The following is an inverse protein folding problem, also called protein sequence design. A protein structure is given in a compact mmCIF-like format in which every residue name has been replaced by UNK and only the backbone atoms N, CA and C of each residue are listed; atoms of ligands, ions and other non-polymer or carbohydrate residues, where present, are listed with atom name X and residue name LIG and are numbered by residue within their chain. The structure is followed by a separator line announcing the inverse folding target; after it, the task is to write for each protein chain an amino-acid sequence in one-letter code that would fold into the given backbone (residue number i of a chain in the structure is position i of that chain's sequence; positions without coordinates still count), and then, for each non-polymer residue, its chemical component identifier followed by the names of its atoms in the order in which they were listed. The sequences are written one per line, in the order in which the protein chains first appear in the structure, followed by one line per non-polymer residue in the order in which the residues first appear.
data_IF_898053362770
#
_entry.id   IF_898053362770
#
_cell.length_a   1.000
_cell.length_b   1.000
_cell.length_c   1.000
_cell.angle_alpha   90.00
_cell.angle_beta   90.00
_cell.angle_gamma   90.00
#
_symmetry.space_group_name_H-M   'P 1'
#
loop_
_entity.id
_entity.type
_entity.pdbx_description
1 polymer ?
#
# COMPACT_ATOMS: atom_id res chain seq x y z
N UNK A 1 5.41 5.09 -18.32
CA UNK A 1 5.40 3.65 -17.50
C UNK A 1 3.42 3.36 -17.36
N UNK A 2 3.41 2.17 -17.50
CA UNK A 2 2.23 1.39 -17.55
C UNK A 2 2.05 1.16 -16.02
N UNK A 3 1.17 1.69 -15.02
CA UNK A 3 0.58 0.99 -13.42
C UNK A 3 -0.52 0.03 -13.48
N UNK A 4 -0.65 -0.73 -13.50
CA UNK A 4 -1.71 -1.78 -13.12
C UNK A 4 -1.73 -1.92 -11.09
N UNK A 5 -3.07 -1.13 -10.87
CA UNK A 5 -3.09 -1.36 -9.44
C UNK A 5 -4.52 -1.65 -9.27
N UNK A 6 -4.11 -2.78 -8.13
CA UNK A 6 -5.01 -3.79 -7.42
C UNK A 6 -4.99 -3.50 -6.20
N UNK A 7 -6.15 -2.54 -5.99
CA UNK A 7 -6.43 -1.51 -4.91
C UNK A 7 -8.54 -1.99 -4.80
N UNK A 8 -8.85 -1.53 -3.08
CA UNK A 8 -10.05 -1.00 -3.10
C UNK A 8 -10.55 0.55 -3.86
N UNK A 9 -12.11 0.75 -4.26
CA UNK A 9 -12.54 2.00 -4.64
C UNK A 9 -12.77 3.20 -3.59
N UNK A 10 -12.01 4.40 -3.47
CA UNK A 10 -13.16 5.17 -2.60
C UNK A 10 -13.85 6.14 -3.22
N UNK A 11 -15.43 6.44 -3.10
CA UNK A 11 -16.06 6.99 -3.11
C UNK A 11 -15.92 8.45 -3.33
N UNK A 12 -15.59 8.56 -1.82
CA UNK A 12 -15.41 9.99 -2.00
C UNK A 12 -13.69 11.17 -3.07
N UNK A 13 -13.13 10.00 -3.38
CA UNK A 13 -11.81 10.19 -4.28
C UNK A 13 -10.42 10.05 -3.61
N UNK A 14 -10.54 10.65 -2.58
CA UNK A 14 -9.32 11.03 -1.65
C UNK A 14 -8.29 9.95 -1.51
N UNK A 15 -8.86 8.48 -1.92
CA UNK A 15 -8.00 7.78 -0.73
C UNK A 15 -8.24 6.22 -2.17
N UNK A 16 -7.60 4.96 -2.15
CA UNK A 16 -7.99 3.75 -3.21
C UNK A 16 -7.70 4.25 -4.83
N UNK A 17 -8.29 3.42 -5.53
CA UNK A 17 -7.88 3.65 -6.92
C UNK A 17 -7.49 5.05 -7.73
N UNK A 18 -8.64 5.93 -6.72
CA UNK A 18 -8.62 7.12 -7.10
C UNK A 18 -7.80 7.76 -7.36
N UNK A 19 -7.20 8.12 -5.75
CA UNK A 19 -5.88 8.51 -5.54
C UNK A 19 -4.69 7.99 -6.38
N UNK A 20 -4.67 6.83 -6.79
CA UNK A 20 -3.59 5.91 -7.55
C UNK A 20 -3.26 6.28 -8.88
N UNK A 21 -4.66 6.72 -9.71
CA UNK A 21 -4.50 6.78 -10.85
C UNK A 21 -4.22 8.54 -10.89
N UNK A 22 -5.16 9.53 -10.23
CA UNK A 22 -4.52 10.49 -9.97
C UNK A 22 -2.96 11.02 -9.73
N UNK A 23 -2.18 10.01 -9.16
CA UNK A 23 -1.00 10.47 -8.90
C UNK A 23 -0.12 9.91 -10.22
N UNK A 24 -0.21 8.52 -10.83
CA UNK A 24 0.29 8.06 -11.76
C UNK A 24 0.08 8.88 -13.63
N UNK A 25 -1.00 9.37 -13.30
CA UNK A 25 -2.00 10.02 -14.30
C UNK A 25 -1.10 11.75 -13.85
N UNK A 26 -0.62 12.27 -12.99
CA UNK A 26 -0.10 13.51 -12.71
C UNK A 26 1.57 13.97 -12.84
N UNK A 27 1.81 12.07 -12.54
CA UNK A 27 3.88 11.67 -13.23
C UNK A 27 3.61 11.55 -14.80
N UNK A 28 2.94 11.81 -15.61
CA UNK A 28 2.78 10.82 -16.20
C UNK A 28 3.11 9.78 -17.08
N UNK A 29 2.63 8.82 -15.76
CA UNK A 29 2.05 7.59 -16.08
C UNK A 29 0.72 6.79 -16.83
N UNK A 30 0.76 5.62 -17.24
CA UNK A 30 -1.03 5.21 -17.17
C UNK A 30 -1.26 4.28 -16.63
N UNK A 31 -2.59 4.59 -15.63
CA UNK A 31 -2.92 4.07 -14.71
C UNK A 31 -4.00 3.19 -15.08
N UNK A 32 -4.30 1.70 -15.02
CA UNK A 32 -5.23 0.84 -15.49
C UNK A 32 -4.99 0.18 -13.96
N UNK A 33 -6.38 -0.41 -13.62
CA UNK A 33 -7.17 -1.29 -12.42
C UNK A 33 -7.76 -2.27 -12.51
N UNK A 34 -7.34 -2.92 -11.11
CA UNK A 34 -8.12 -4.02 -10.41
C UNK A 34 -8.71 -3.85 -9.74
N UNK A 35 -9.92 -3.77 -9.08
CA UNK A 35 -10.71 -3.89 -8.04
C UNK A 35 -10.78 -4.31 -7.34
N UNK A 36 -10.56 -4.70 -5.91
CA UNK A 36 -10.75 -5.81 -5.21
C UNK A 36 -11.72 -5.40 -4.09
N UNK A 37 -12.33 -3.85 -4.16
CA UNK A 37 -13.91 -3.85 -3.28
C UNK A 37 -14.00 -2.11 -3.55
N UNK A 38 -15.71 -2.45 -3.42
CA UNK A 38 -16.36 -0.88 -3.60
C UNK A 38 -16.18 -0.17 -2.24
N UNK A 39 -15.74 1.13 -2.15
CA UNK A 39 -16.51 1.18 -0.29
C UNK A 39 -17.52 2.73 -0.82
N UNK A 40 -18.38 2.74 0.30
CA UNK A 40 -19.08 3.71 0.34
C UNK A 40 -18.65 4.73 1.45
N UNK A 41 -17.71 5.67 0.94
CA UNK A 41 -16.75 6.39 2.07
C UNK A 41 -16.52 7.69 1.58
N UNK A 42 -16.63 8.42 3.01
CA UNK A 42 -16.27 9.86 2.22
C UNK A 42 -14.87 10.09 3.32
N UNK A 43 -14.80 11.78 3.48
CA UNK A 43 -13.94 12.01 4.29
C UNK A 43 -14.10 11.81 6.17
N UNK A 44 -15.08 11.72 6.59
CA UNK A 44 -15.50 11.27 7.87
C UNK A 44 -15.50 9.96 8.16
N UNK A 45 -15.65 8.57 7.12
CA UNK A 45 -15.27 7.34 7.67
C UNK A 45 -15.81 6.48 6.43
N UNK A 46 -15.19 5.13 6.43
CA UNK A 46 -16.34 4.05 5.67
C UNK A 46 -17.78 3.54 6.24
N UNK A 47 -18.34 3.54 5.24
CA UNK A 47 -20.11 3.41 5.55
C UNK A 47 -20.02 2.13 5.10
N UNK A 48 -19.85 1.69 3.97
CA UNK A 48 -19.69 -0.11 4.06
C UNK A 48 -18.43 -0.19 3.35
N UNK A 49 -18.54 -2.06 3.16
CA UNK A 49 -17.55 -2.66 1.88
C UNK A 49 -18.13 -3.27 1.19
N UNK A 50 -18.63 -3.56 -0.47
CA UNK A 50 -18.42 -4.31 -1.08
C UNK A 50 -17.59 -4.94 -1.71
N UNK A 51 -17.64 -6.31 -1.61
CA UNK A 51 -16.46 -6.97 -1.81
C UNK A 51 -16.74 -7.44 -3.47
N UNK A 52 -15.42 -7.11 -4.02
CA UNK A 52 -15.30 -7.75 -5.18
C UNK A 52 -15.48 -9.01 -5.35
N UNK A 53 -15.66 -10.00 -6.21
CA UNK A 53 -15.73 -11.40 -6.76
C UNK A 53 -14.37 -12.19 -6.87
N UNK A 54 -13.92 -13.15 -6.60
CA UNK A 54 -12.19 -13.28 -6.61
C UNK A 54 -12.09 -13.93 -8.16
N UNK A 55 -13.12 -14.20 -8.66
CA UNK A 55 -13.39 -14.51 -9.86
C UNK A 55 -13.13 -13.51 -10.84
N UNK A 56 -13.98 -12.23 -10.36
CA UNK A 56 -14.03 -11.03 -11.03
C UNK A 56 -12.70 -10.25 -10.80
N UNK A 57 -12.04 -10.51 -9.65
CA UNK A 57 -10.64 -9.75 -10.04
C UNK A 57 -9.51 -10.41 -10.25
N UNK A 58 -9.78 -11.56 -10.73
CA UNK A 58 -8.31 -12.62 -11.56
C UNK A 58 -8.89 -11.80 -13.35
N UNK A 59 -10.71 -11.54 -13.73
CA UNK A 59 -10.86 -11.67 -14.74
C UNK A 59 -10.26 -9.92 -15.45
N UNK A 60 -10.21 -9.30 -14.26
CA UNK A 60 -9.31 -7.84 -14.86
C UNK A 60 -8.47 -7.80 -14.63
N UNK A 61 -7.93 -8.62 -14.01
CA UNK A 61 -6.17 -8.81 -13.92
C UNK A 61 -5.86 -9.18 -15.37
N UNK A 62 -6.10 -10.19 -15.72
CA UNK A 62 -5.85 -10.87 -17.00
C UNK A 62 -6.76 -10.27 -18.05
N UNK A 63 -7.33 -9.87 -18.20
CA UNK A 63 -7.43 -8.98 -19.30
C UNK A 63 -6.70 -7.70 -19.61
N UNK A 64 -6.44 -7.29 -18.32
CA UNK A 64 -5.17 -6.03 -18.49
C UNK A 64 -3.55 -6.31 -18.85
N UNK A 65 -3.52 -7.28 -17.95
CA UNK A 65 -2.25 -7.60 -18.59
C UNK A 65 -1.94 -8.79 -19.73
N UNK A 66 -2.62 -9.31 -20.48
CA UNK A 66 -2.63 -10.33 -21.36
C UNK A 66 -2.63 -8.97 -23.14
N UNK A 67 -3.60 -7.97 -22.68
CA UNK A 67 -3.57 -6.89 -24.10
C UNK A 67 -2.77 -5.77 -23.50
N UNK A 68 -2.77 -5.04 -22.35
CA UNK A 68 -1.45 -3.78 -22.37
C UNK A 68 -0.17 -4.03 -21.42
N UNK A 69 -0.86 -5.30 -20.50
CA UNK A 69 0.91 -5.56 -19.75
C UNK A 69 0.65 -4.52 -18.24
N UNK A 70 1.87 -4.61 -18.00
CA UNK A 70 2.28 -3.82 -17.24
C UNK A 70 4.10 -3.28 -16.43
N UNK A 71 3.91 -2.03 -16.29
CA UNK A 71 5.54 -1.72 -16.18
C UNK A 71 5.80 -1.96 -14.82
N UNK A 72 4.70 -1.97 -13.88
CA UNK A 72 4.68 -2.03 -12.61
C UNK A 72 3.60 -2.21 -11.84
N UNK A 73 3.52 -2.73 -10.80
CA UNK A 73 2.43 -3.35 -10.12
C UNK A 73 2.02 -2.46 -8.68
N UNK A 74 0.78 -2.13 -8.71
CA UNK A 74 0.80 -1.62 -6.84
C UNK A 74 -0.56 -2.06 -6.57
N UNK A 75 -0.08 -2.32 -5.44
CA UNK A 75 -1.21 -2.95 -4.15
C UNK A 75 -1.42 -2.18 -3.29
N UNK A 76 -2.94 -1.88 -2.63
CA UNK A 76 -3.58 -0.82 -1.72
C UNK A 76 -4.46 -2.05 -1.32
N UNK A 77 -5.56 -1.62 -0.56
CA UNK A 77 -6.47 -2.35 0.11
C UNK A 77 -6.68 -3.87 -0.21
N UNK A 78 -6.18 -4.50 0.20
CA UNK A 78 -6.98 -6.49 -0.50
C UNK A 78 -7.97 -6.84 0.16
N UNK A 79 -8.14 -6.42 1.66
CA UNK A 79 -9.48 -6.85 2.49
C UNK A 79 -9.56 -8.21 3.09
N UNK A 80 -9.34 -9.27 2.78
CA UNK A 80 -9.03 -10.40 2.91
C UNK A 80 -8.05 -11.30 2.45
N UNK A 81 -8.35 -12.63 3.08
CA UNK A 81 -7.02 -13.54 3.03
C UNK A 81 -7.33 -14.31 1.52
N UNK A 82 -8.51 -14.59 0.94
CA UNK A 82 -9.30 -15.13 -0.21
C UNK A 82 -8.46 -13.91 -1.41
N UNK A 83 -9.11 -12.86 -1.06
CA UNK A 83 -8.39 -11.62 -2.23
C UNK A 83 -6.85 -11.80 -2.34
N UNK A 84 -6.07 -11.97 -1.33
CA UNK A 84 -4.93 -11.78 -1.33
C UNK A 84 -4.07 -13.23 -2.04
N UNK A 85 -4.74 -14.05 -1.61
CA UNK A 85 -4.16 -15.17 -2.39
C UNK A 85 -4.95 -15.44 -4.14
N UNK A 86 -6.04 -14.78 -4.29
CA UNK A 86 -6.61 -14.56 -6.17
C UNK A 86 -5.31 -13.63 -6.31
N UNK A 87 -5.08 -12.26 -6.14
CA UNK A 87 -4.23 -11.58 -6.69
C UNK A 87 -2.39 -12.23 -6.42
N UNK A 88 -2.19 -12.71 -5.81
CA UNK A 88 -0.94 -13.26 -5.27
C UNK A 88 -0.66 -14.29 -6.75
N UNK A 89 -2.15 -14.66 -7.28
CA UNK A 89 -1.84 -16.46 -8.16
C UNK A 89 -2.01 -15.43 -9.64
N UNK A 90 -2.89 -14.53 -9.59
CA UNK A 90 -2.86 -13.97 -11.13
C UNK A 90 -1.81 -13.01 -11.20
N UNK A 91 -1.05 -11.85 -10.35
CA UNK A 91 0.29 -11.65 -10.22
C UNK A 91 1.31 -12.40 -10.94
N UNK A 92 1.45 -13.60 -10.57
CA UNK A 92 2.05 -14.93 -11.20
C UNK A 92 2.74 -14.74 -12.66
N UNK A 93 1.69 -14.46 -13.27
CA UNK A 93 1.54 -14.25 -14.86
C UNK A 93 3.04 -12.96 -15.41
N UNK A 94 3.24 -12.14 -14.23
CA UNK A 94 4.19 -10.79 -15.11
C UNK A 94 5.70 -10.73 -13.75
N UNK A 95 6.23 -10.37 -14.63
CA UNK A 95 7.76 -10.27 -13.57
C UNK A 95 7.68 -8.31 -13.02
N UNK A 96 6.52 -7.79 -13.40
CA UNK A 96 6.70 -6.25 -13.10
C UNK A 96 6.71 -5.89 -11.68
N UNK A 97 7.50 -4.80 -11.52
CA UNK A 97 8.23 -5.04 -9.76
C UNK A 97 6.70 -4.77 -9.03
N UNK A 98 6.45 -4.76 -8.20
CA UNK A 98 5.71 -4.62 -7.21
C UNK A 98 5.48 -3.79 -5.90
N UNK A 99 4.84 -2.81 -5.93
CA UNK A 99 4.83 -1.92 -4.86
C UNK A 99 3.71 -2.44 -3.98
N UNK A 100 3.70 -2.77 -2.88
CA UNK A 100 2.90 -3.22 -1.77
C UNK A 100 2.71 -1.58 -0.65
N UNK A 101 1.37 -1.30 -0.87
CA UNK A 101 1.00 -0.23 0.36
C UNK A 101 -0.49 -1.46 1.33
N UNK A 102 0.41 -1.29 2.10
CA UNK A 102 -0.52 -2.51 3.42
C UNK A 102 -1.39 -2.17 4.15
N UNK A 103 -2.46 -1.96 3.29
CA UNK A 103 -3.55 -0.95 4.09
C UNK A 103 -4.21 -1.92 4.92
N UNK A 104 -4.33 -1.51 5.99
CA UNK A 104 -4.92 -2.22 6.97
C UNK A 104 -5.79 -1.34 7.70
N UNK A 105 -5.90 0.17 7.72
CA UNK A 105 -6.85 0.76 8.33
C UNK A 105 -7.31 1.98 7.73
N UNK A 106 -8.46 2.55 7.45
CA UNK A 106 -9.14 3.97 6.82
C UNK A 106 -8.42 4.98 7.86
N UNK A 107 -8.88 6.22 7.45
CA UNK A 107 -8.33 7.29 8.57
C UNK A 107 -8.83 7.30 9.74
N UNK A 108 -10.25 7.00 9.43
CA UNK A 108 -11.12 6.79 10.38
C UNK A 108 -11.02 5.91 11.80
N UNK A 109 -10.43 5.14 11.32
CA UNK A 109 -10.18 3.75 12.13
C UNK A 109 -10.67 2.75 11.81
N UNK A 110 -11.61 2.84 10.96
CA UNK A 110 -12.35 1.71 10.18
C UNK A 110 -11.34 0.44 9.72
N UNK A 111 -11.47 -0.74 10.11
CA UNK A 111 -10.62 -1.38 9.57
C UNK A 111 -11.01 -2.06 7.73
N UNK A 112 -9.82 -2.18 7.25
CA UNK A 112 -9.84 -2.57 5.94
C UNK A 112 -9.35 -3.95 5.52
N UNK A 113 -8.33 -4.44 6.39
CA UNK A 113 -8.27 -5.74 6.20
C UNK A 113 -8.45 -6.30 7.44
N UNK A 114 -9.03 -7.65 7.20
CA UNK A 114 -9.19 -8.17 8.16
C UNK A 114 -8.30 -9.28 8.98
N UNK A 115 -8.38 -9.47 9.84
CA UNK A 115 -6.87 -10.16 11.01
C UNK A 115 -6.41 -11.05 10.29
N UNK A 116 -7.44 -11.98 10.06
CA UNK A 116 -6.85 -13.13 9.65
C UNK A 116 -6.11 -13.57 8.31
N UNK A 117 -6.26 -12.30 7.19
CA UNK A 117 -5.68 -11.49 6.07
C UNK A 117 -4.43 -11.24 6.72
N UNK A 118 -3.65 -10.50 7.50
CA UNK A 118 -2.26 -10.24 7.48
C UNK A 118 -1.09 -11.38 7.52
N UNK A 119 -1.06 -12.74 7.89
CA UNK A 119 -0.58 -13.77 7.34
C UNK A 119 -0.53 -14.16 6.83
N UNK A 120 -1.60 -13.94 5.21
CA UNK A 120 -1.36 -14.05 3.84
C UNK A 120 -0.50 -13.02 3.36
N UNK A 121 -1.08 -11.76 3.47
CA UNK A 121 -0.16 -10.64 3.63
C UNK A 121 1.21 -10.65 3.85
N UNK A 122 1.62 -11.35 4.76
CA UNK A 122 2.81 -11.25 5.30
C UNK A 122 3.61 -12.78 4.34
N UNK A 123 3.10 -13.79 4.44
CA UNK A 123 3.54 -14.64 4.00
C UNK A 123 3.53 -15.13 2.58
N UNK A 124 2.44 -14.70 1.46
CA UNK A 124 2.59 -15.12 0.37
C UNK A 124 2.43 -13.53 -0.52
N UNK A 125 2.52 -12.68 -0.24
CA UNK A 125 2.79 -11.02 -1.00
C UNK A 125 3.85 -9.99 -0.75
N UNK A 126 4.41 -10.33 0.74
CA UNK A 126 5.60 -9.50 1.07
C UNK A 126 6.78 -9.65 0.64
N UNK A 127 6.85 -11.10 0.08
CA UNK A 127 8.53 -11.65 -0.66
C UNK A 127 8.00 -11.71 -1.96
N UNK A 128 7.26 -10.75 -2.45
CA UNK A 128 7.03 -10.76 -4.03
C UNK A 128 7.27 -9.19 -4.25
N UNK A 129 7.19 -7.90 -2.87
CA UNK A 129 6.95 -7.05 -2.80
C UNK A 129 8.81 -6.30 -3.08
N UNK A 130 8.70 -5.73 -4.67
CA UNK A 130 10.20 -4.63 -4.76
C UNK A 130 10.18 -3.88 -3.58
N UNK A 131 9.12 -3.33 -3.16
CA UNK A 131 8.87 -1.66 -2.23
C UNK A 131 7.55 -2.20 -1.62
N UNK A 132 7.82 -2.28 -0.45
CA UNK A 132 7.23 -2.50 1.02
C UNK A 132 6.96 -0.83 1.78
N UNK A 133 5.88 -0.21 1.34
CA UNK A 133 5.34 1.17 1.94
C UNK A 133 4.25 1.50 3.32
N UNK A 134 5.00 0.83 4.29
CA UNK A 134 4.06 1.00 5.41
C UNK A 134 4.15 2.30 6.95
N UNK A 135 3.06 2.36 7.30
CA UNK A 135 3.39 3.84 7.91
C UNK A 135 3.37 3.13 9.24
N UNK A 136 3.60 4.09 10.53
CA UNK A 136 4.04 3.35 11.74
C UNK A 136 3.29 2.14 12.39
N UNK A 137 1.69 2.85 12.69
CA UNK A 137 1.10 1.25 12.92
C UNK A 137 0.65 -0.05 12.00
N UNK A 138 0.71 0.41 10.47
CA UNK A 138 1.01 -0.77 10.11
C UNK A 138 2.64 -1.71 10.27
N UNK A 139 3.83 -1.02 10.11
CA UNK A 139 4.72 -1.45 10.45
C UNK A 139 4.95 -2.26 12.11
N UNK A 140 4.10 -1.50 12.94
CA UNK A 140 4.02 -2.14 14.70
C UNK A 140 3.12 -3.35 14.54
N UNK A 141 1.99 -3.59 13.42
CA UNK A 141 1.35 -4.53 13.66
C UNK A 141 2.15 -5.43 12.22
N UNK A 142 2.33 -5.53 11.53
CA UNK A 142 3.73 -6.34 10.90
C UNK A 142 4.25 -6.78 11.49
N UNK A 143 5.22 -6.55 12.50
CA UNK A 143 6.31 -7.03 13.15
C UNK A 143 6.16 -7.20 14.93
N UNK A 144 4.71 -6.78 15.44
CA UNK A 144 5.24 -6.83 16.98
C UNK A 144 6.12 -5.78 17.53
N UNK A 145 6.70 -4.87 16.51
CA UNK A 145 7.68 -3.96 17.52
C UNK A 145 6.98 -2.53 17.66
N UNK A 146 7.27 -1.82 18.87
CA UNK A 146 6.86 -0.88 18.51
C UNK A 146 7.92 0.24 18.63
N UNK A 147 7.37 1.45 18.03
CA UNK A 147 8.02 2.53 16.94
C UNK A 147 8.12 3.87 17.83
N UNK A 148 9.09 4.40 18.91
CA UNK A 148 8.75 6.16 19.07
C UNK A 148 9.85 6.69 18.92
N UNK A 149 10.59 6.63 18.45
CA UNK A 149 11.99 7.01 17.68
C UNK A 149 12.29 6.98 16.64
N UNK A 150 13.24 7.84 16.09
CA UNK A 150 13.89 7.26 14.85
C UNK A 150 14.49 6.42 14.22
N UNK A 151 15.09 5.31 15.63
CA UNK A 151 16.21 4.22 15.87
C UNK A 151 15.21 3.32 15.90
N UNK A 152 14.07 2.91 16.00
CA UNK A 152 12.81 1.98 16.36
C UNK A 152 12.32 1.92 14.96
N UNK A 153 12.57 3.23 14.00
CA UNK A 153 12.19 3.24 12.77
C UNK A 153 12.83 2.52 11.94
N UNK A 154 13.99 2.89 11.80
CA UNK A 154 15.15 1.70 11.69
C UNK A 154 15.21 0.13 11.64
N UNK A 155 15.15 0.04 12.89
CA UNK A 155 15.19 -1.32 13.48
C UNK A 155 13.93 -1.87 13.13
N UNK A 156 12.70 -2.03 12.80
CA UNK A 156 11.35 -2.08 12.51
C UNK A 156 11.42 -2.32 10.92
N UNK A 157 12.29 -1.08 10.28
CA UNK A 157 12.20 -1.65 9.24
C UNK A 157 13.25 -2.52 8.70
N UNK A 158 14.55 -2.87 9.14
CA UNK A 158 15.00 -3.83 9.02
C UNK A 158 14.15 -5.35 9.21
N UNK A 159 13.10 -5.21 10.49
CA UNK A 159 12.51 -6.48 10.55
C UNK A 159 11.87 -6.25 9.20
N UNK A 160 10.96 -5.71 8.90
CA UNK A 160 10.10 -5.91 7.47
C UNK A 160 10.98 -6.08 6.74
N UNK A 161 12.51 -5.53 6.45
CA UNK A 161 13.25 -6.74 5.11
C UNK A 161 13.23 -7.64 5.20
N UNK A 162 13.36 -8.48 6.36
CA UNK A 162 13.50 -9.99 6.66
C UNK A 162 12.49 -10.42 6.29
N UNK A 163 11.20 -10.10 6.08
CA UNK A 163 10.16 -10.65 5.71
C UNK A 163 9.83 -10.77 4.27
N UNK A 164 11.16 -10.84 3.60
CA UNK A 164 11.36 -10.67 1.86
C UNK A 164 11.08 -9.30 1.13
N UNK A 165 10.28 -8.37 1.41
CA UNK A 165 10.92 -7.22 0.25
C UNK A 165 11.68 -7.07 0.10
N UNK A 166 12.58 -6.60 -1.17
CA UNK A 166 13.00 -6.01 -1.69
C UNK A 166 14.07 -4.58 -1.24
N UNK A 167 13.14 -3.90 -1.01
CA UNK A 167 12.82 -2.43 -0.20
C UNK A 167 12.04 -2.21 0.80
N UNK A 168 12.13 -1.24 2.15
CA UNK A 168 10.95 -0.83 2.92
C UNK A 168 11.08 0.73 2.70
N UNK A 169 10.08 1.23 2.70
CA UNK A 169 9.67 2.74 2.73
C UNK A 169 8.89 2.96 3.58
N UNK A 170 9.49 3.25 4.83
CA UNK A 170 8.74 3.43 6.09
C UNK A 170 8.83 5.04 6.34
N UNK A 171 6.94 5.39 5.90
CA UNK A 171 6.37 6.67 6.49
C UNK A 171 6.83 6.58 8.05
N UNK A 172 7.57 7.94 7.78
CA UNK A 172 7.56 8.51 9.44
C UNK A 172 6.95 9.71 9.99
N UNK A 173 5.46 10.20 8.78
CA UNK A 173 4.90 11.54 9.18
C UNK A 173 4.26 10.83 10.92
N UNK A 174 4.09 9.53 11.69
CA UNK A 174 3.91 9.90 12.43
C UNK A 174 4.57 10.24 13.51
N UNK A 175 5.33 9.72 13.78
CA UNK A 175 6.90 10.52 15.00
C UNK A 175 6.23 11.52 15.16
N UNK A 176 6.89 12.02 16.73
CA UNK A 176 7.22 13.27 17.35
C UNK A 176 8.62 14.36 16.54
N UNK A 177 8.13 15.55 16.18
CA UNK A 177 9.22 16.12 15.54
C UNK A 177 8.31 17.17 14.67
N UNK A 178 9.55 18.35 14.35
CA UNK A 178 9.20 19.14 13.73
C UNK A 178 9.35 18.78 11.92
N UNK A 179 10.43 17.60 11.48
CA UNK A 179 10.75 17.25 10.38
C UNK A 179 10.07 15.92 10.14
N UNK A 180 9.36 15.86 9.04
CA UNK A 180 9.12 14.38 8.30
C UNK A 180 9.81 14.04 8.10
N UNK A 181 10.46 12.89 8.22
CA UNK A 181 11.55 11.99 7.55
C UNK A 181 11.22 10.09 7.48
N UNK A 182 10.65 9.97 5.98
CA UNK A 182 10.63 8.97 5.32
C UNK A 182 12.55 7.90 5.53
N UNK A 183 12.11 6.82 6.02
CA UNK A 183 13.05 6.04 5.51
C UNK A 183 13.37 4.97 4.42
N UNK A 184 14.31 4.58 3.92
CA UNK A 184 14.23 3.74 2.91
C UNK A 184 15.48 3.09 3.36
N UNK A 185 14.80 1.28 3.47
CA UNK A 185 15.60 0.50 4.28
C UNK A 185 16.15 -0.41 2.90
N UNK A 186 17.08 -0.64 2.88
CA UNK A 186 17.23 -1.77 1.73
C UNK A 186 18.77 -3.16 2.11
N UNK A 187 18.59 -4.07 1.62
CA UNK A 187 19.87 -4.52 2.02
C UNK A 187 20.70 -4.12 2.21
N UNK A 188 21.40 -3.10 1.31
CA UNK A 188 22.72 -2.18 1.61
C UNK A 188 23.07 -1.15 2.48
N UNK A 189 21.83 -1.25 3.22
CA UNK A 189 21.25 -0.19 4.58
C UNK A 189 20.19 0.46 4.42
N UNK A 190 20.25 1.66 5.37
CA UNK A 190 19.25 2.38 5.38
C UNK A 190 19.62 4.10 5.38
N UNK A 191 19.09 4.48 4.76
CA UNK A 191 18.68 5.96 3.88
C UNK A 191 17.49 6.69 4.33
N UNK A 192 17.82 7.70 5.27
CA UNK A 192 16.36 9.11 5.05
C UNK A 192 16.30 9.62 3.80
N UNK A 193 14.91 9.80 3.43
CA UNK A 193 14.33 10.26 2.12
C UNK A 193 13.58 11.72 3.10
N UNK A 194 14.75 12.48 3.67
CA UNK A 194 14.04 13.97 3.52
C UNK A 194 13.51 14.45 2.89
N UNK A 195 11.96 14.63 2.75
CA UNK A 195 11.46 15.53 1.90
C UNK A 195 11.43 16.79 2.23
N UNK A 196 12.66 17.22 2.90
CA UNK A 196 12.92 18.84 3.90
C UNK A 196 11.53 19.87 3.87
N UNK A 197 11.25 19.37 4.08
CA UNK A 197 9.63 20.00 4.41
C UNK A 197 9.20 19.93 6.01
N UNK A 198 8.89 21.17 6.33
CA UNK A 198 7.90 21.40 8.23
C UNK A 198 6.96 20.67 7.75
N UNK A 199 6.57 19.97 8.83
CA UNK A 199 5.49 19.07 9.26
C UNK A 199 4.15 20.14 9.40
N UNK A 200 3.23 19.92 8.66
CA UNK A 200 1.95 20.74 8.31
C UNK A 200 1.03 20.29 8.87
N UNK A 201 0.22 20.70 10.33
CA UNK A 201 -1.01 20.51 10.92
C UNK A 201 -1.86 20.39 10.06
N UNK A 202 -2.60 19.41 9.62
CA UNK A 202 -3.75 19.76 9.21
C UNK A 202 -4.66 18.17 9.11
N UNK A 203 -6.20 18.61 9.08
CA UNK A 203 -6.90 17.28 9.47
C UNK A 203 -7.19 16.77 7.91
N UNK A 204 -6.84 17.72 6.58
CA UNK A 204 -7.11 16.90 5.54
C UNK A 204 -5.79 16.14 4.92
N UNK A 205 -5.69 14.31 5.81
CA UNK A 205 -4.48 13.64 5.45
C UNK A 205 -4.89 12.50 4.57
N UNK A 206 -6.18 12.47 4.11
CA UNK A 206 -6.86 11.73 3.40
C UNK A 206 -6.25 11.16 1.93
N UNK A 207 -5.56 10.21 2.17
CA UNK A 207 -5.12 9.36 1.06
C UNK A 207 -3.73 9.54 0.59
N UNK A 208 -2.96 10.26 1.76
CA UNK A 208 -1.80 10.73 1.67
C UNK A 208 -1.04 8.96 1.66
N UNK A 209 -1.18 8.32 2.37
CA UNK A 209 -0.50 6.49 2.31
C UNK A 209 -0.74 6.34 0.87
N UNK A 210 -1.67 6.69 0.01
CA UNK A 210 -1.85 5.73 -1.31
C UNK A 210 -0.80 6.66 -2.05
N UNK A 211 -1.07 8.24 -2.00
CA UNK A 211 -0.55 8.63 -2.55
C UNK A 211 0.95 8.89 -3.06
N UNK A 212 1.42 8.38 -1.82
CA UNK A 212 3.16 8.34 -1.59
C UNK A 212 3.55 6.91 -1.95
N UNK A 213 2.63 5.25 -2.02
CA UNK A 213 2.68 4.41 -2.84
C UNK A 213 2.85 4.27 -4.15
N UNK A 214 1.61 5.57 -5.22
CA UNK A 214 1.48 5.38 -6.20
C UNK A 214 3.27 5.81 -7.09
#
# INVERSE_FOLDING_TARGET
GRVLIVAGSDSGGGAGIQADIKTVTALGGFAMTALTALTAQNTRGVHGIHAVPEAFITQQIDVVLSDLGADAVKTGMLHSPAVIETVVAALAQTDAPLVVDPVMRAKGGAALLQPEAQAALTELLLPRAAVLTPNVPEAEALTGMSIETAADLRRVGEALLALGPQAVLMKGGHLPGAAMTDLLVTAEGASAIGLGRARRETPHTHGTGCTLAS
#
